data_IF_473536513816
#
_entry.id   IF_473536513816
#
_cell.length_a   1.000
_cell.length_b   1.000
_cell.length_c   1.000
_cell.angle_alpha   90.00
_cell.angle_beta   90.00
_cell.angle_gamma   90.00
#
_symmetry.space_group_name_H-M   'P 1'
#
loop_
_entity.id
_entity.type
_entity.pdbx_description
1 polymer ?
#
# COMPACT_ATOMS: atom_id res chain seq x y z
N UNK A 1 1.76 -14.65 2.52
CA UNK A 1 2.18 -13.78 3.19
C UNK A 1 2.28 -13.56 4.89
N UNK A 2 3.56 -13.69 4.70
CA UNK A 2 4.07 -13.89 6.40
C UNK A 2 4.87 -12.72 7.28
N UNK A 3 5.54 -12.54 6.55
CA UNK A 3 6.60 -11.28 6.33
C UNK A 3 6.29 -9.69 5.91
N UNK A 4 5.80 -9.17 7.07
CA UNK A 4 5.08 -7.96 6.59
C UNK A 4 6.06 -6.74 7.14
N UNK A 5 6.61 -5.93 5.88
CA UNK A 5 7.27 -4.46 6.45
C UNK A 5 6.30 -3.38 6.41
N UNK A 6 6.63 -2.99 7.68
CA UNK A 6 6.22 -1.04 7.91
C UNK A 6 6.93 -0.05 7.80
N UNK A 7 6.70 0.67 7.29
CA UNK A 7 7.55 2.04 7.29
C UNK A 7 6.97 2.91 8.94
N UNK A 8 7.87 2.94 9.60
CA UNK A 8 7.78 3.93 10.76
C UNK A 8 8.34 5.01 10.50
N UNK A 9 7.41 5.53 10.73
CA UNK A 9 7.60 7.27 10.50
C UNK A 9 6.88 8.37 11.32
N UNK A 10 7.56 9.15 12.02
CA UNK A 10 6.22 10.00 13.21
C UNK A 10 5.70 11.13 11.94
N UNK A 11 4.30 10.88 11.64
CA UNK A 11 3.51 11.29 10.88
C UNK A 11 1.73 10.68 11.26
N UNK A 12 0.82 11.93 10.87
CA UNK A 12 -0.59 11.62 11.24
C UNK A 12 -0.82 10.12 10.44
N UNK A 13 -0.60 9.51 9.34
CA UNK A 13 -0.75 8.62 8.98
C UNK A 13 -0.19 7.60 9.79
N UNK A 14 0.51 7.83 10.90
CA UNK A 14 1.53 6.68 11.43
C UNK A 14 0.24 5.73 11.96
N UNK A 15 -0.90 5.83 12.51
CA UNK A 15 -1.65 4.77 13.36
C UNK A 15 -2.34 3.98 12.25
N UNK A 16 -2.53 4.94 11.18
CA UNK A 16 -3.39 3.99 10.00
C UNK A 16 -2.62 2.66 9.71
N UNK A 17 -1.36 3.07 9.28
CA UNK A 17 -0.70 1.87 8.59
C UNK A 17 -0.25 1.13 9.55
N UNK A 18 0.43 1.23 10.91
CA UNK A 18 0.77 0.24 11.69
C UNK A 18 -0.43 -0.52 12.46
N UNK A 19 -1.93 0.13 12.62
CA UNK A 19 -3.11 -0.80 12.85
C UNK A 19 -3.05 -1.62 11.35
N UNK A 20 -3.24 -1.49 9.94
CA UNK A 20 -3.39 -2.30 9.25
C UNK A 20 -2.56 -3.41 9.48
N UNK A 21 -0.86 -3.51 9.37
CA UNK A 21 0.13 -3.99 9.50
C UNK A 21 -0.36 -5.13 10.41
N UNK A 22 -0.91 -4.58 11.61
CA UNK A 22 -0.90 -5.20 12.84
C UNK A 22 -2.50 -6.28 12.57
N UNK A 23 -3.44 -5.56 11.99
CA UNK A 23 -4.57 -6.59 11.42
C UNK A 23 -4.42 -7.37 10.39
N UNK A 24 -3.49 -7.21 9.36
CA UNK A 24 -2.75 -8.11 8.44
C UNK A 24 -2.25 -9.49 9.29
N UNK A 25 -1.03 -8.95 9.67
CA UNK A 25 -0.42 -9.93 10.44
C UNK A 25 -1.10 -11.13 11.72
N UNK A 26 -1.85 -10.45 12.50
CA UNK A 26 -2.72 -11.00 13.53
C UNK A 26 -3.73 -12.10 12.69
N UNK A 27 -4.19 -11.77 11.51
CA UNK A 27 -5.02 -12.34 10.64
C UNK A 27 -4.64 -13.53 9.29
N UNK A 28 -3.26 -13.09 8.97
CA UNK A 28 -2.31 -14.45 8.79
C UNK A 28 -1.51 -15.30 9.35
N UNK A 29 -1.29 -14.79 10.81
CA UNK A 29 -0.78 -15.08 11.62
C UNK A 29 1.04 -15.25 10.91
N UNK A 30 1.63 -14.25 10.88
CA UNK A 30 2.71 -13.02 10.18
C UNK A 30 3.61 -12.74 11.40
N UNK A 31 4.42 -12.05 10.76
CA UNK A 31 5.55 -11.11 12.02
C UNK A 31 5.72 -9.97 11.20
N UNK A 32 5.27 -9.09 11.98
CA UNK A 32 5.77 -7.47 11.47
C UNK A 32 7.08 -7.20 11.71
N UNK A 33 7.58 -6.83 10.70
CA UNK A 33 9.28 -6.28 10.68
C UNK A 33 8.47 -4.81 10.52
N UNK A 34 9.42 -3.67 11.77
CA UNK A 34 9.23 -2.09 11.63
C UNK A 34 10.64 -2.16 11.26
N UNK A 35 10.43 -0.82 10.28
CA UNK A 35 11.61 0.00 9.89
C UNK A 35 11.47 1.25 10.27
N UNK A 36 12.26 2.08 11.11
CA UNK A 36 12.17 3.51 11.51
C UNK A 36 13.38 4.18 10.63
N UNK A 37 13.05 4.92 9.73
CA UNK A 37 14.32 5.29 8.92
C UNK A 37 14.36 6.93 9.20
N UNK A 38 14.87 7.17 10.27
CA UNK A 38 15.91 8.42 10.23
C UNK A 38 16.17 9.01 8.88
N UNK A 39 15.26 10.25 8.19
CA UNK A 39 16.20 10.69 7.07
C UNK A 39 18.11 11.52 7.53
N UNK A 40 18.27 11.20 6.71
CA UNK A 40 19.87 12.05 6.90
C UNK A 40 19.46 13.71 7.17
N UNK A 41 19.78 13.77 8.04
CA UNK A 41 19.77 15.66 8.44
C UNK A 41 20.64 15.77 7.38
N UNK A 42 20.04 17.10 6.55
CA UNK A 42 20.15 17.93 5.62
C UNK A 42 21.84 18.02 5.86
N UNK A 43 23.00 17.96 6.06
CA UNK A 43 24.35 18.53 5.89
C UNK A 43 24.48 19.36 5.12
N UNK A 44 23.52 20.81 4.70
CA UNK A 44 23.96 21.76 3.68
C UNK A 44 25.30 21.98 3.61
N UNK A 45 26.03 21.56 2.19
CA UNK A 45 27.68 21.86 2.09
C UNK A 45 28.19 23.23 2.73
N UNK A 46 29.16 23.14 3.62
CA UNK A 46 29.62 23.90 4.07
C UNK A 46 29.09 25.46 4.69
N UNK A 47 28.09 25.27 5.37
CA UNK A 47 27.38 26.06 6.46
C UNK A 47 27.42 25.00 8.11
N UNK A 48 27.89 26.60 8.57
CA UNK A 48 28.03 26.62 10.05
C UNK A 48 26.20 26.02 9.45
N UNK A 49 26.06 24.63 10.80
CA UNK A 49 24.60 24.74 11.35
C UNK A 49 24.10 25.61 12.40
N UNK A 50 23.31 26.65 11.57
CA UNK A 50 22.73 27.62 12.30
C UNK A 50 22.14 27.07 13.63
N UNK A 51 22.38 27.82 14.59
CA UNK A 51 20.98 27.32 16.07
C UNK A 51 19.71 27.19 15.69
N UNK A 52 19.15 27.71 14.19
CA UNK A 52 18.14 27.28 13.87
C UNK A 52 17.59 25.53 13.43
N UNK A 53 18.80 25.19 12.55
CA UNK A 53 18.44 24.42 12.02
C UNK A 53 19.43 23.29 12.75
N UNK A 54 20.01 23.60 13.70
CA UNK A 54 20.65 22.56 14.92
C UNK A 54 19.60 22.08 15.83
N UNK A 55 18.60 22.99 16.21
CA UNK A 55 17.21 23.14 17.13
C UNK A 55 16.52 22.01 16.27
N UNK A 56 16.19 22.19 14.85
CA UNK A 56 15.13 20.94 14.33
C UNK A 56 15.93 20.03 14.36
N UNK A 57 17.07 19.83 13.96
CA UNK A 57 17.50 18.65 13.89
C UNK A 57 17.65 17.33 15.46
N UNK A 58 17.57 18.05 16.34
CA UNK A 58 17.67 17.79 17.77
C UNK A 58 15.77 17.66 18.09
N UNK A 59 14.95 18.17 17.34
CA UNK A 59 13.88 18.34 18.07
C UNK A 59 12.99 16.83 17.31
N UNK A 60 13.81 16.55 15.81
CA UNK A 60 13.13 15.26 14.93
C UNK A 60 14.12 13.91 15.48
N UNK A 61 15.13 14.21 16.35
CA UNK A 61 15.62 12.82 16.96
C UNK A 61 15.13 12.48 18.29
N UNK A 62 14.78 13.96 18.98
CA UNK A 62 13.77 13.64 20.18
C UNK A 62 12.36 13.15 20.24
N UNK A 63 11.63 13.53 19.03
CA UNK A 63 10.58 13.32 18.32
C UNK A 63 10.42 11.48 17.82
N UNK A 64 11.83 11.76 17.35
CA UNK A 64 11.77 10.20 16.91
C UNK A 64 12.03 9.03 17.76
N UNK A 65 12.96 9.08 18.99
CA UNK A 65 13.05 8.91 19.92
C UNK A 65 11.72 8.65 21.21
N UNK A 66 10.77 9.49 20.88
CA UNK A 66 9.34 9.54 21.53
C UNK A 66 8.90 8.56 21.29
N UNK A 67 8.72 8.67 19.43
CA UNK A 67 7.98 7.82 18.80
C UNK A 67 8.25 6.14 19.13
N UNK A 68 9.76 6.12 18.93
CA UNK A 68 9.93 4.59 18.93
C UNK A 68 9.39 3.98 20.35
N UNK A 69 9.83 4.66 21.29
CA UNK A 69 9.67 4.57 22.67
C UNK A 69 8.02 3.99 22.89
N UNK A 70 6.93 4.86 22.43
CA UNK A 70 5.69 4.23 22.75
C UNK A 70 5.25 3.63 22.11
N UNK A 71 5.79 3.33 20.03
CA UNK A 71 5.40 2.08 19.44
C UNK A 71 5.87 1.20 20.04
N UNK A 72 7.43 0.78 20.29
CA UNK A 72 7.75 -0.73 20.84
C UNK A 72 7.02 -0.80 22.26
N UNK A 73 6.88 -0.23 23.50
CA UNK A 73 6.00 -0.38 24.18
C UNK A 73 4.65 -0.95 23.94
N UNK A 74 3.65 -0.36 23.18
CA UNK A 74 2.05 -0.68 22.31
C UNK A 74 2.73 -1.81 21.84
N UNK A 75 3.75 -2.70 20.90
CA UNK A 75 3.82 -3.81 20.22
C UNK A 75 3.97 -4.54 21.42
N UNK A 76 5.01 -4.49 22.75
CA UNK A 76 5.17 -5.45 23.62
C UNK A 76 3.64 -5.95 24.27
N UNK A 77 2.66 -5.16 23.71
CA UNK A 77 1.26 -5.59 24.17
C UNK A 77 0.41 -5.78 23.68
N UNK A 78 0.81 -6.07 22.09
CA UNK A 78 0.11 -7.13 20.99
C UNK A 78 -0.08 -8.44 21.19
N UNK A 79 -0.45 -8.94 20.58
CA UNK A 79 -0.77 -10.77 20.67
C UNK A 79 0.56 -11.05 18.52
N UNK A 80 1.07 -10.11 18.10
CA UNK A 80 1.41 -10.26 16.78
C UNK A 80 3.25 -10.46 17.04
N UNK A 81 3.76 -11.32 16.52
CA UNK A 81 5.67 -11.05 16.20
C UNK A 81 6.31 -10.30 15.81
N UNK A 82 6.74 -9.30 16.38
CA UNK A 82 7.23 -8.30 15.38
C UNK A 82 8.94 -8.03 16.14
N UNK A 83 9.32 -6.95 14.95
CA UNK A 83 11.29 -6.69 14.81
C UNK A 83 11.58 -5.58 14.88
N UNK A 84 12.54 -4.72 14.74
CA UNK A 84 12.62 -3.36 14.86
C UNK A 84 14.04 -3.62 13.98
N UNK A 85 14.08 -2.20 13.07
CA UNK A 85 15.11 -2.04 12.84
C UNK A 85 15.29 -0.15 12.65
N UNK A 86 16.09 -0.02 13.05
CA UNK A 86 16.58 1.79 13.15
C UNK A 86 17.51 1.77 11.75
N UNK A 87 17.26 2.63 10.87
CA UNK A 87 17.84 2.60 9.65
C UNK A 87 18.23 4.29 9.60
N UNK A 88 19.09 4.54 8.91
CA UNK A 88 19.68 6.14 8.75
C UNK A 88 19.34 5.88 6.73
N UNK A 89 18.65 6.79 6.11
CA UNK A 89 18.36 6.69 4.90
C UNK A 89 17.28 7.78 4.19
N UNK A 90 17.59 7.76 2.86
CA UNK A 90 16.32 8.49 2.03
C UNK A 90 15.07 6.94 2.64
N UNK A 91 13.85 7.27 2.87
CA UNK A 91 12.97 6.52 3.12
C UNK A 91 12.21 5.25 2.41
N UNK A 92 12.34 5.75 0.73
CA UNK A 92 11.78 5.15 -0.53
C UNK A 92 12.75 3.77 -0.36
N UNK A 93 13.87 4.10 -0.68
CA UNK A 93 15.32 3.73 -0.67
C UNK A 93 15.51 2.95 0.46
N UNK A 94 15.70 2.96 1.66
CA UNK A 94 15.62 2.45 2.98
C UNK A 94 14.61 1.12 3.21
N UNK A 95 12.92 1.44 2.43
CA UNK A 95 12.28 0.35 2.53
C UNK A 95 12.77 -0.54 1.41
N UNK A 96 12.93 -0.17 0.12
CA UNK A 96 13.25 -1.24 -0.92
C UNK A 96 14.34 -2.31 -0.50
N UNK A 97 15.47 -1.65 -0.12
CA UNK A 97 16.66 -2.76 0.60
C UNK A 97 16.05 -3.81 1.69
N UNK A 98 14.97 -3.14 2.76
CA UNK A 98 14.64 -4.40 3.29
C UNK A 98 13.69 -4.81 2.94
N UNK A 99 12.70 -4.85 1.60
CA UNK A 99 11.81 -5.68 0.92
C UNK A 99 12.13 -6.85 0.64
N UNK A 100 13.48 -7.23 0.31
CA UNK A 100 13.89 -8.04 -0.34
C UNK A 100 13.07 -9.48 -0.10
N UNK A 101 12.76 -9.76 1.34
CA UNK A 101 12.00 -11.02 1.72
C UNK A 101 10.43 -10.50 2.16
N UNK A 102 10.26 -9.33 2.26
CA UNK A 102 8.69 -9.08 2.29
C UNK A 102 7.66 -9.96 1.52
N UNK A 103 6.88 -10.19 2.08
CA UNK A 103 5.54 -10.70 1.36
C UNK A 103 4.57 -9.25 0.90
N UNK A 104 4.53 -8.43 1.91
CA UNK A 104 3.77 -6.69 2.01
C UNK A 104 4.73 -5.98 2.53
N UNK A 105 4.65 -4.93 2.05
CA UNK A 105 4.84 -3.40 2.36
C UNK A 105 3.86 -2.61 2.55
N UNK A 106 3.54 -2.77 3.85
CA UNK A 106 2.86 -0.91 4.50
C UNK A 106 2.73 0.31 4.42
N UNK A 107 2.21 1.44 4.33
CA UNK A 107 2.79 2.40 3.54
C UNK A 107 1.29 3.04 3.75
N UNK A 108 0.94 4.59 3.68
CA UNK A 108 0.16 5.18 3.69
C UNK A 108 0.32 5.72 1.84
N UNK A 109 -1.15 5.50 1.45
CA UNK A 109 -2.07 6.18 0.15
C UNK A 109 -1.11 7.71 -0.54
N UNK A 110 -1.12 8.18 0.71
CA UNK A 110 -0.97 9.78 0.69
C UNK A 110 -1.60 10.51 2.33
N UNK A 111 -0.84 11.20 2.42
CA UNK A 111 -0.79 12.17 3.70
C UNK A 111 -1.67 13.45 3.28
N UNK A 112 -2.95 13.63 3.96
CA UNK A 112 -4.00 14.98 3.43
C UNK A 112 -3.79 16.24 3.54
N UNK A 113 -3.00 16.65 5.07
CA UNK A 113 -2.84 17.38 5.82
C UNK A 113 -1.05 17.75 5.58
N UNK A 114 -0.49 17.28 5.64
CA UNK A 114 1.57 18.00 5.61
C UNK A 114 1.78 17.11 4.21
N UNK A 115 2.78 18.60 3.98
CA UNK A 115 3.56 17.65 2.66
C UNK A 115 4.82 16.53 2.85
N UNK A 116 4.98 16.88 3.81
CA UNK A 116 6.24 15.85 3.70
C UNK A 116 6.26 15.11 5.34
N UNK A 117 6.62 13.90 5.14
CA UNK A 117 7.02 13.40 3.59
C UNK A 117 5.89 12.92 2.99
N UNK A 118 6.32 13.43 1.56
CA UNK A 118 5.31 13.20 0.52
C UNK A 118 5.06 11.61 0.28
N UNK A 119 4.02 10.74 0.75
CA UNK A 119 3.70 9.37 1.24
C UNK A 119 3.59 8.71 -0.31
N UNK A 120 2.46 9.96 -1.12
CA UNK A 120 1.98 9.43 -2.56
C UNK A 120 3.39 8.99 -3.38
N UNK A 121 4.35 9.89 -3.67
CA UNK A 121 5.67 10.07 -4.17
C UNK A 121 6.50 9.00 -3.59
N UNK A 122 6.30 8.41 -2.19
CA UNK A 122 7.60 7.79 -1.78
C UNK A 122 7.12 6.01 -1.82
N UNK A 123 5.12 5.64 -1.86
CA UNK A 123 4.29 4.78 -1.84
C UNK A 123 4.83 4.53 -3.24
N UNK A 124 4.48 5.70 -4.37
CA UNK A 124 4.57 5.73 -5.71
C UNK A 124 6.25 5.14 -6.24
N UNK A 125 7.48 5.45 -5.86
CA UNK A 125 8.27 4.72 -6.11
C UNK A 125 9.26 3.62 -5.60
N UNK A 126 8.20 3.22 -4.55
CA UNK A 126 8.37 1.72 -3.85
C UNK A 126 7.82 0.86 -4.81
N UNK A 127 6.48 1.12 -4.99
CA UNK A 127 5.52 -0.10 -5.97
C UNK A 127 6.32 0.23 -7.27
N UNK A 128 6.93 0.92 -7.84
CA UNK A 128 7.89 0.77 -9.02
C UNK A 128 8.89 0.02 -9.46
N UNK A 129 9.30 -0.32 -7.84
CA UNK A 129 10.28 -1.05 -7.42
C UNK A 129 10.29 -2.48 -7.19
N UNK A 130 9.60 -2.15 -6.33
CA UNK A 130 9.47 -3.80 -5.53
C UNK A 130 8.69 -4.85 -6.17
N UNK A 131 8.94 -6.06 -5.70
CA UNK A 131 7.66 -7.30 -6.54
C UNK A 131 7.24 -7.59 -5.09
N UNK A 132 7.41 -7.02 -3.90
CA UNK A 132 6.66 -7.09 -3.19
C UNK A 132 5.15 -6.76 -3.54
N UNK A 133 3.86 -7.80 -2.66
CA UNK A 133 2.77 -6.38 -2.78
C UNK A 133 2.69 -5.31 -1.76
N UNK A 134 2.01 -4.17 -2.20
CA UNK A 134 2.15 -2.64 -1.57
C UNK A 134 0.53 -2.81 -0.90
N UNK A 135 0.29 -2.58 0.20
CA UNK A 135 -0.65 -2.07 0.96
C UNK A 135 -0.64 -0.50 1.14
N UNK A 136 -0.94 0.38 0.59
CA UNK A 136 -1.30 2.24 0.74
C UNK A 136 -2.76 2.35 1.03
N UNK A 137 -2.18 2.39 2.35
CA UNK A 137 -3.47 2.66 3.40
C UNK A 137 -3.71 4.11 3.99
N UNK A 138 -5.64 4.74 3.64
CA UNK A 138 -5.48 6.22 3.81
C UNK A 138 -5.70 6.28 5.34
N UNK A 139 -4.87 7.62 5.42
CA UNK A 139 -4.56 8.36 6.57
C UNK A 139 -5.72 7.99 7.72
N UNK A 140 -7.11 8.16 7.38
CA UNK A 140 -8.23 8.02 8.04
C UNK A 140 -8.50 6.46 8.67
N UNK A 141 -7.55 5.23 8.26
CA UNK A 141 -8.02 4.02 8.45
C UNK A 141 -8.09 3.48 10.00
N UNK A 142 -9.04 3.26 10.77
CA UNK A 142 -8.89 2.90 12.13
C UNK A 142 -8.50 1.04 11.87
N UNK A 143 -8.96 0.41 10.91
CA UNK A 143 -9.17 -1.05 10.94
C UNK A 143 -9.26 -1.52 9.60
N UNK A 144 -7.94 -1.88 9.13
CA UNK A 144 -8.27 -3.16 7.66
C UNK A 144 -9.04 -4.15 7.89
N UNK A 145 -9.97 -4.50 7.16
CA UNK A 145 -11.14 -5.02 6.92
C UNK A 145 -11.06 -6.29 5.80
N UNK A 146 -11.18 -7.16 6.05
CA UNK A 146 -10.82 -8.70 5.10
C UNK A 146 -12.15 -8.89 4.11
N UNK A 147 -14.27 -8.46 4.77
CA UNK A 147 -14.86 -9.12 4.33
C UNK A 147 -15.16 -8.60 2.99
N UNK A 148 -14.76 -7.99 2.25
CA UNK A 148 -15.26 -7.47 0.89
C UNK A 148 -14.11 -7.08 -0.07
N UNK A 149 -13.68 -7.69 -1.27
CA UNK A 149 -12.61 -7.34 -1.62
C UNK A 149 -12.94 -7.09 -3.12
N UNK A 150 -12.46 -6.30 -3.55
CA UNK A 150 -12.70 -5.69 -5.12
C UNK A 150 -10.88 -5.60 -6.15
N UNK A 151 -11.05 -6.51 -6.96
CA UNK A 151 -10.13 -6.64 -8.26
C UNK A 151 -10.02 -5.98 -8.83
N UNK A 152 -9.65 -4.86 -9.07
CA UNK A 152 -9.78 -4.06 -10.51
C UNK A 152 -8.89 -4.59 -11.52
N UNK A 153 -9.27 -5.46 -12.28
CA UNK A 153 -8.91 -6.41 -13.05
C UNK A 153 -8.76 -5.54 -14.95
N UNK A 154 -7.70 -5.41 -15.07
CA UNK A 154 -6.97 -4.60 -16.27
C UNK A 154 -6.51 -5.84 -17.69
N UNK A 155 -6.35 -7.35 -17.32
CA UNK A 155 -5.68 -8.23 -17.85
C UNK A 155 -4.11 -7.84 -17.73
N UNK A 156 -3.26 -6.73 -17.06
CA UNK A 156 -1.94 -6.80 -16.84
C UNK A 156 -1.37 -7.95 -16.35
N UNK A 157 0.10 -8.13 -16.98
CA UNK A 157 1.11 -8.52 -15.66
C UNK A 157 0.88 -7.94 -14.85
N UNK A 158 1.03 -6.86 -14.00
CA UNK A 158 1.04 -6.02 -12.74
C UNK A 158 -0.35 -6.31 -12.29
N UNK A 159 -1.77 -6.39 -12.56
CA UNK A 159 -2.73 -6.60 -12.02
C UNK A 159 -2.70 -8.19 -11.56
N UNK A 160 -2.33 -9.10 -12.72
CA UNK A 160 -1.97 -10.48 -12.35
C UNK A 160 -0.93 -10.75 -11.06
N UNK A 161 0.35 -9.86 -11.02
CA UNK A 161 0.75 -9.68 -9.89
C UNK A 161 0.34 -9.73 -8.41
N UNK A 162 -0.53 -8.37 -8.60
CA UNK A 162 -1.47 -8.21 -7.44
C UNK A 162 -2.58 -9.29 -6.84
N UNK A 163 -2.97 -9.72 -8.12
CA UNK A 163 -4.32 -10.33 -7.74
C UNK A 163 -3.85 -12.05 -7.15
N UNK A 164 -2.30 -12.59 -7.38
CA UNK A 164 -1.96 -13.28 -7.08
C UNK A 164 -1.10 -13.49 -5.42
N UNK A 165 -0.81 -12.16 -5.02
CA UNK A 165 -0.16 -11.81 -3.94
C UNK A 165 -1.13 -11.64 -2.72
N UNK A 166 -2.49 -10.88 -3.61
CA UNK A 166 -3.86 -11.29 -2.64
C UNK A 166 -4.53 -12.27 -2.42
N UNK A 167 -3.82 -13.52 -3.23
CA UNK A 167 -4.75 -14.70 -2.53
C UNK A 167 -4.67 -15.10 -1.10
N UNK A 168 -3.73 -15.02 -0.49
CA UNK A 168 -3.57 -14.53 1.12
C UNK A 168 -4.85 -13.98 1.72
N UNK A 169 -5.08 -12.86 1.36
CA UNK A 169 -5.76 -11.97 1.86
C UNK A 169 -7.47 -12.23 1.44
N UNK A 170 -7.52 -12.73 -0.01
CA UNK A 170 -8.73 -12.97 -0.63
C UNK A 170 -9.29 -13.95 0.10
N UNK A 171 -8.30 -15.15 0.29
CA UNK A 171 -9.04 -16.18 1.18
C UNK A 171 -9.84 -15.93 2.71
N UNK A 172 -9.37 -14.60 3.21
CA UNK A 172 -10.15 -14.38 4.37
C UNK A 172 -11.67 -13.67 3.63
N UNK A 173 -12.19 -13.08 2.60
CA UNK A 173 -12.85 -12.44 1.74
C UNK A 173 -14.17 -13.14 2.39
N UNK A 174 -15.30 -12.51 2.33
CA UNK A 174 -16.40 -13.25 2.10
C UNK A 174 -17.20 -13.36 1.10
N UNK A 175 -16.87 -12.33 0.45
CA UNK A 175 -17.37 -11.88 -1.04
C UNK A 175 -15.97 -11.10 -1.80
N UNK A 176 -15.39 -11.86 -2.94
CA UNK A 176 -14.71 -10.87 -3.82
C UNK A 176 -15.34 -10.43 -5.06
N UNK A 177 -15.42 -9.63 -5.68
CA UNK A 177 -15.61 -9.07 -6.76
C UNK A 177 -14.17 -8.64 -7.65
N UNK A 178 -14.56 -9.05 -9.18
CA UNK A 178 -13.13 -8.47 -10.35
C UNK A 178 -14.12 -7.87 -11.15
N UNK A 179 -14.07 -6.51 -10.57
CA UNK A 179 -14.23 -5.69 -11.33
C UNK A 179 -13.28 -5.29 -13.02
N UNK A 180 -14.28 -5.28 -14.09
CA UNK A 180 -13.32 -4.45 -15.45
C UNK A 180 -14.07 -3.84 -15.92
N UNK A 181 -13.10 -2.39 -16.38
CA UNK A 181 -13.63 -1.29 -16.61
C UNK A 181 -12.97 -1.38 -18.11
N UNK A 182 -14.05 -2.60 -19.17
CA UNK A 182 -13.25 -2.30 -20.58
C UNK A 182 -13.43 -1.21 -22.20
N UNK A 183 -12.70 -1.24 -22.34
CA UNK A 183 -12.35 -0.02 -23.34
C UNK A 183 -11.99 -0.55 -24.69
N UNK A 184 -11.86 -1.75 -24.92
CA UNK A 184 -12.05 -2.43 -26.08
C UNK A 184 -11.96 -3.85 -25.92
N UNK A 185 -12.33 -4.41 -27.27
CA UNK A 185 -12.85 -5.91 -27.07
C UNK A 185 -11.44 -6.76 -26.86
N UNK A 186 -10.41 -6.46 -27.08
CA UNK A 186 -9.29 -7.61 -26.93
C UNK A 186 -8.87 -7.75 -25.67
N UNK A 187 -8.91 -9.62 -25.27
CA UNK A 187 -8.24 -9.91 -24.73
C UNK A 187 -7.96 -9.65 -22.93
N UNK A 188 -8.72 -9.22 -22.77
CA UNK A 188 -9.06 -8.87 -21.22
C UNK A 188 -10.10 -10.03 -20.30
N UNK A 189 -9.61 -11.06 -20.25
CA UNK A 189 -10.74 -12.10 -20.28
C UNK A 189 -10.50 -12.45 -18.24
N UNK A 190 -11.38 -11.79 -17.70
CA UNK A 190 -11.78 -11.73 -16.21
C UNK A 190 -11.99 -13.46 -15.68
N UNK A 191 -12.41 -13.96 -16.57
CA UNK A 191 -12.78 -15.40 -16.12
C UNK A 191 -11.29 -15.97 -16.30
N UNK A 192 -10.08 -15.90 -16.96
CA UNK A 192 -9.07 -16.92 -16.33
C UNK A 192 -8.80 -16.26 -14.81
N UNK A 193 -8.91 -15.12 -14.41
CA UNK A 193 -8.38 -14.57 -13.13
C UNK A 193 -9.47 -15.28 -12.06
N UNK A 194 -11.00 -15.03 -12.20
CA UNK A 194 -12.10 -16.30 -11.73
C UNK A 194 -11.88 -17.81 -11.51
N UNK A 195 -11.02 -18.24 -12.97
CA UNK A 195 -10.54 -19.42 -12.34
C UNK A 195 -9.35 -19.60 -11.78
N UNK A 196 -8.73 -18.90 -11.71
CA UNK A 196 -7.01 -18.86 -11.07
C UNK A 196 -7.38 -18.43 -9.69
N UNK A 197 -8.08 -17.91 -8.80
CA UNK A 197 -8.89 -17.80 -8.03
C UNK A 197 -9.51 -18.96 -7.24
N UNK A 198 -10.41 -19.89 -8.16
CA UNK A 198 -11.22 -20.62 -7.54
C UNK A 198 -10.31 -22.02 -7.56
N UNK A 199 -8.95 -22.04 -7.85
CA UNK A 199 -8.08 -23.31 -7.44
C UNK A 199 -7.50 -23.20 -5.86
N UNK A 200 -7.68 -21.68 -5.22
CA UNK A 200 -7.18 -21.36 -4.02
C UNK A 200 -9.19 -21.30 -3.29
N UNK A 201 -10.16 -22.27 -3.89
CA UNK A 201 -11.40 -22.02 -3.12
C UNK A 201 -12.15 -20.45 -3.20
N UNK A 202 -11.77 -19.67 -3.68
CA UNK A 202 -12.09 -18.30 -3.80
C UNK A 202 -12.78 -18.33 -4.68
N UNK A 203 -14.18 -17.92 -4.58
CA UNK A 203 -14.99 -18.00 -5.82
C UNK A 203 -15.55 -16.28 -5.49
N UNK A 204 -15.22 -15.73 -7.35
CA UNK A 204 -15.12 -14.23 -7.43
C UNK A 204 -16.14 -14.11 -8.11
N UNK A 205 -17.43 -12.74 -8.15
CA UNK A 205 -18.25 -12.44 -9.16
C UNK A 205 -17.42 -11.75 -10.04
N UNK A 206 -18.00 -11.40 -11.71
CA UNK A 206 -17.37 -10.80 -12.45
C UNK A 206 -18.68 -9.77 -12.66
N UNK A 207 -17.70 -8.04 -12.78
CA UNK A 207 -18.43 -7.50 -13.18
C UNK A 207 -17.77 -6.35 -14.59
N UNK A 208 -18.42 -6.41 -15.64
CA UNK A 208 -17.53 -5.53 -16.70
C UNK A 208 -18.69 -4.83 -16.71
N UNK A 209 -18.01 -3.19 -17.11
CA UNK A 209 -18.42 -1.93 -17.37
C UNK A 209 -17.86 -1.08 -18.67
N UNK A 210 -18.71 -1.19 -19.50
CA UNK A 210 -17.80 -0.49 -21.03
C UNK A 210 -17.60 1.01 -20.63
N UNK A 211 -16.54 1.22 -21.01
CA UNK A 211 -16.05 2.61 -20.53
C UNK A 211 -15.48 3.52 -21.87
N UNK A 212 -16.38 4.35 -22.37
CA UNK A 212 -16.08 5.00 -23.79
C UNK A 212 -14.76 6.32 -23.73
N UNK A 213 -14.77 6.71 -21.95
CA UNK A 213 -14.67 8.31 -21.63
C UNK A 213 -13.41 8.24 -20.69
N UNK A 214 -12.83 7.13 -20.51
CA UNK A 214 -11.53 6.96 -19.96
C UNK A 214 -10.86 7.37 -18.58
N UNK A 215 -12.10 7.33 -17.77
CA UNK A 215 -11.85 7.80 -16.25
C UNK A 215 -12.20 6.37 -15.34
N UNK A 216 -11.34 5.65 -15.36
CA UNK A 216 -10.81 4.04 -14.78
C UNK A 216 -10.83 4.38 -13.54
N UNK A 217 -10.55 5.30 -13.06
CA UNK A 217 -10.84 5.34 -11.34
C UNK A 217 -11.25 5.56 -10.83
N UNK A 218 -12.59 6.68 -11.24
CA UNK A 218 -13.77 6.97 -11.00
C UNK A 218 -14.70 5.59 -11.12
N UNK A 219 -14.87 5.07 -12.08
CA UNK A 219 -15.41 3.72 -12.30
C UNK A 219 -14.96 2.74 -11.43
N UNK A 220 -13.71 2.74 -10.90
CA UNK A 220 -13.19 1.42 -9.47
C UNK A 220 -13.69 1.93 -8.52
N UNK A 221 -13.70 3.19 -8.47
CA UNK A 221 -14.31 3.98 -7.01
C UNK A 221 -15.62 3.72 -7.00
N UNK A 222 -16.73 4.56 -7.49
CA UNK A 222 -17.93 4.14 -8.12
C UNK A 222 -18.55 2.38 -7.39
N UNK A 223 -17.69 1.34 -8.24
CA UNK A 223 -17.98 0.30 -7.95
C UNK A 223 -17.39 -0.22 -6.48
N UNK A 224 -16.28 0.29 -5.98
CA UNK A 224 -16.01 -0.21 -4.56
C UNK A 224 -16.73 0.35 -3.89
N UNK A 225 -17.21 1.27 -4.02
CA UNK A 225 -19.03 1.94 -3.34
C UNK A 225 -19.89 1.38 -3.31
N UNK A 226 -20.70 0.84 -4.73
CA UNK A 226 -22.03 0.00 -4.82
C UNK A 226 -21.53 -1.57 -4.12
N UNK A 227 -20.62 -2.10 -3.92
CA UNK A 227 -19.84 -3.11 -3.72
C UNK A 227 -19.70 -3.09 -2.07
N UNK A 228 -19.41 -2.36 -1.71
CA UNK A 228 -18.83 -1.57 -0.53
C UNK A 228 -17.62 -2.34 0.06
N UNK A 229 -16.89 -2.38 -0.93
CA UNK A 229 -15.53 -3.05 -0.59
C UNK A 229 -14.84 -2.37 0.41
N UNK A 230 -14.14 -3.36 1.39
CA UNK A 230 -13.17 -2.74 2.49
C UNK A 230 -12.00 -2.55 1.80
N UNK A 231 -11.49 -3.79 0.92
CA UNK A 231 -10.19 -2.87 0.09
C UNK A 231 -10.31 -3.15 -0.95
N UNK A 232 -9.28 -2.44 -1.89
CA UNK A 232 -9.05 -2.46 -3.54
C UNK A 232 -7.72 -3.70 -3.88
N UNK A 233 -7.84 -4.67 -4.73
CA UNK A 233 -6.50 -5.41 -5.29
C UNK A 233 -6.47 -4.82 -6.81
N UNK A 234 -5.41 -4.45 -7.28
CA UNK A 234 -5.01 -3.54 -8.34
C UNK A 234 -3.45 -3.45 -8.91
N UNK A 235 -3.48 -3.62 -10.22
CA UNK A 235 -2.28 -3.96 -10.92
C UNK A 235 -1.63 -1.96 -10.52
N UNK A 236 -0.58 -1.78 -10.69
CA UNK A 236 0.35 -0.49 -10.46
C UNK A 236 0.96 -0.49 -11.58
N UNK A 237 1.28 1.08 -11.88
CA UNK A 237 2.03 1.40 -12.83
C UNK A 237 2.39 0.74 -14.53
N UNK A 238 1.28 0.18 -14.66
CA UNK A 238 1.30 -1.25 -15.46
C UNK A 238 1.52 -0.91 -17.04
N UNK A 239 2.23 -1.54 -18.38
CA UNK A 239 1.74 -0.89 -19.18
C UNK A 239 0.60 -1.41 -20.50
N UNK A 240 -0.32 -1.11 -19.17
CA UNK A 240 -2.01 -1.10 -20.53
C UNK A 240 -1.42 -0.31 -21.95
N UNK A 241 -2.29 -0.77 -22.73
CA UNK A 241 -1.76 -0.30 -24.01
C UNK A 241 -2.69 0.94 -24.38
N UNK A 242 -2.52 2.06 -22.72
CA UNK A 242 -2.48 3.50 -23.01
C UNK A 242 -1.38 4.03 -23.79
N UNK A 243 -1.69 4.24 -25.17
CA UNK A 243 -1.86 5.50 -25.15
C UNK A 243 -1.97 6.63 -25.00
N UNK A 244 -0.75 7.32 -23.86
CA UNK A 244 -1.23 8.29 -23.38
C UNK A 244 -0.97 9.05 -21.98
N UNK A 245 -1.30 7.60 -20.75
CA UNK A 245 -0.70 7.78 -19.62
C UNK A 245 0.01 7.10 -18.40
N UNK A 246 0.74 6.66 -18.84
CA UNK A 246 1.68 5.70 -17.86
C UNK A 246 1.22 6.19 -16.37
N UNK A 247 0.39 5.41 -15.68
CA UNK A 247 0.74 5.66 -14.23
C UNK A 247 -1.10 6.49 -13.79
N UNK A 248 -1.47 6.70 -14.61
CA UNK A 248 -2.48 7.74 -13.99
C UNK A 248 -3.42 7.25 -13.28
N UNK A 249 -4.04 6.01 -13.66
CA UNK A 249 -4.92 5.30 -12.91
C UNK A 249 -4.22 5.40 -10.96
N UNK A 250 -3.34 4.71 -10.86
CA UNK A 250 -2.35 4.32 -10.00
C UNK A 250 -2.23 5.93 -9.24
N UNK A 251 -1.76 6.64 -9.87
CA UNK A 251 -1.45 7.93 -9.12
C UNK A 251 -2.95 8.56 -8.78
N UNK A 252 -4.21 8.31 -9.18
CA UNK A 252 -5.42 9.29 -8.98
C UNK A 252 -5.92 8.35 -7.64
N UNK A 253 -5.93 6.73 -7.49
CA UNK A 253 -6.43 5.80 -6.65
C UNK A 253 -5.26 6.65 -5.23
N UNK A 254 -3.99 6.36 -5.71
CA UNK A 254 -3.26 6.91 -4.75
C UNK A 254 -3.92 8.34 -3.96
N UNK A 255 -3.98 9.19 -4.82
CA UNK A 255 -4.26 10.88 -3.79
C UNK A 255 -5.74 10.60 -3.40
N UNK A 256 -6.84 9.58 -3.92
CA UNK A 256 -7.62 9.94 -3.56
C UNK A 256 -9.07 8.34 -3.11
N UNK A 257 -8.69 7.51 -3.11
CA UNK A 257 -8.81 6.32 -2.75
C UNK A 257 -9.10 6.50 -0.72
N UNK A 258 -10.58 6.81 -0.44
CA UNK A 258 -10.81 6.30 0.70
C UNK A 258 -10.92 4.23 1.24
N UNK A 259 -10.41 3.96 0.89
CA UNK A 259 -10.32 2.51 0.78
C UNK A 259 -8.58 2.03 0.84
N UNK A 260 -8.12 1.36 1.49
CA UNK A 260 -6.88 0.42 1.30
C UNK A 260 -6.90 -0.18 0.02
N UNK A 261 -5.90 0.11 -1.05
CA UNK A 261 -4.80 -0.42 -1.88
C UNK A 261 -4.31 -1.58 -1.81
N UNK A 262 -4.39 -2.58 -2.27
CA UNK A 262 -3.35 -3.55 -2.69
C UNK A 262 -2.94 -3.27 -3.95
N UNK A 263 -1.75 -3.08 -4.15
CA UNK A 263 -0.72 -2.54 -5.20
C UNK A 263 -0.29 -3.81 -5.29
N UNK A 264 0.16 -4.45 -6.77
CA UNK A 264 1.07 -5.16 -7.20
C UNK A 264 1.68 -4.97 -8.89
N UNK A 265 2.87 -5.84 -8.99
CA UNK A 265 4.06 -5.26 -10.58
C UNK A 265 4.40 -6.78 -10.68
#
# INVERSE_FOLDING_TARGET
MKNILLLVHHDDGQEARLQAALDVARALGGHLACIDVTPYPVMAGNAVMGFGESVVVFDERDSEAKNKAELTDRLSREDVSWSWADVTGEMATSVLEAADLADLIVLNRALDGYPLPNMREITSRIVERTNAAVLAVPEALERFKFDRALVAWDGGQACAAALRAAVPLLGLAKEVEIFMAREDEARNEPEQAASYLSRYDIHASIKIVDTPDGRIDTLIANEASHFRADYIVMGAYGRGRLRETFGGVTKRMLQGSKLPLLLGR
#
